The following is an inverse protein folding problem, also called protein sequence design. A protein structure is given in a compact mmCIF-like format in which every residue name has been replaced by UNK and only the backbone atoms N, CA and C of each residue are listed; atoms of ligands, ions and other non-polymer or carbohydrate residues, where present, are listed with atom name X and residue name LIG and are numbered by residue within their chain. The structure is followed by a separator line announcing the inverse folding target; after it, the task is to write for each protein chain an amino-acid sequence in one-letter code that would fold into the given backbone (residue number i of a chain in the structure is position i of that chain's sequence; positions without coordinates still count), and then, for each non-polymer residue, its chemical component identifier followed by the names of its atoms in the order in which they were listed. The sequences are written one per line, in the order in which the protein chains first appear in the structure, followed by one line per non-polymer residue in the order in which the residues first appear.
data_IF_602837340162
#
_entry.id   IF_602837340162
#
_cell.length_a   1.000
_cell.length_b   1.000
_cell.length_c   1.000
_cell.angle_alpha   90.00
_cell.angle_beta   90.00
_cell.angle_gamma   90.00
#
_symmetry.space_group_name_H-M   'P 1'
#
loop_
_entity.id
_entity.type
_entity.pdbx_description
1 polymer ?
#
# COMPACT_ATOMS: atom_id res chain seq x y z
N UNK A 1 -3.86 11.39 -26.54
CA UNK A 1 -4.43 11.97 -25.18
C UNK A 1 -4.45 13.07 -25.01
N UNK A 2 -5.23 14.00 -24.53
CA UNK A 2 -5.54 15.31 -23.94
C UNK A 2 -4.67 15.40 -22.76
N UNK A 3 -4.22 16.72 -22.13
CA UNK A 3 -3.23 17.21 -21.40
C UNK A 3 -3.98 16.32 -19.80
N UNK A 4 -5.78 16.93 -19.60
CA UNK A 4 -6.88 16.79 -18.69
C UNK A 4 -6.67 15.47 -18.77
N UNK A 5 -6.84 14.39 -19.78
CA UNK A 5 -6.92 12.83 -19.71
C UNK A 5 -5.74 12.34 -18.56
N UNK A 6 -4.58 13.04 -18.98
CA UNK A 6 -3.39 12.44 -18.39
C UNK A 6 -3.00 13.13 -16.94
N UNK A 7 -3.65 14.61 -16.55
CA UNK A 7 -3.83 14.52 -14.99
C UNK A 7 -4.31 14.05 -14.41
N UNK A 8 -5.81 13.44 -14.52
CA UNK A 8 -6.51 12.72 -14.37
C UNK A 8 -6.21 10.96 -14.15
N UNK A 9 -5.35 10.99 -14.75
CA UNK A 9 -4.71 9.78 -14.73
C UNK A 9 -3.55 9.41 -13.62
N UNK A 10 -2.84 10.32 -13.39
CA UNK A 10 -1.67 10.63 -12.22
C UNK A 10 -2.63 11.37 -11.22
N UNK A 11 -3.60 11.74 -11.30
CA UNK A 11 -4.54 11.40 -9.48
C UNK A 11 -4.83 9.89 -9.15
N UNK A 12 -5.38 9.57 -10.21
CA UNK A 12 -5.62 8.27 -10.36
C UNK A 12 -4.75 7.07 -9.60
N UNK A 13 -3.54 7.49 -9.63
CA UNK A 13 -1.98 6.30 -9.28
C UNK A 13 -1.97 7.09 -7.63
N UNK A 14 -2.70 8.32 -6.97
CA UNK A 14 -1.91 8.85 -6.18
C UNK A 14 -3.09 8.24 -4.76
N UNK A 15 -3.04 7.78 -3.87
CA UNK A 15 -3.91 7.42 -2.53
C UNK A 15 -4.96 8.33 -3.14
N UNK A 16 -6.39 7.71 -3.11
CA UNK A 16 -7.73 8.01 -2.57
C UNK A 16 -8.00 9.32 -1.55
N UNK A 17 -8.16 10.40 -1.84
CA UNK A 17 -8.66 11.34 -0.82
C UNK A 17 -10.02 11.54 -0.50
N UNK A 18 -10.43 11.66 0.89
CA UNK A 18 -12.11 12.24 0.99
C UNK A 18 -12.51 13.46 0.58
N UNK A 19 -13.48 12.92 -0.51
CA UNK A 19 -13.98 14.17 -1.53
C UNK A 19 -13.88 15.50 -0.55
N UNK A 20 -14.12 15.39 0.71
CA UNK A 20 -15.27 16.66 1.69
C UNK A 20 -13.77 17.41 2.15
N UNK A 21 -12.59 16.88 2.12
CA UNK A 21 -11.29 17.77 3.14
C UNK A 21 -10.88 18.78 1.93
N UNK A 22 -11.39 19.88 2.37
CA UNK A 22 -10.60 21.05 1.86
C UNK A 22 -9.77 21.55 2.93
N UNK A 23 -8.45 21.89 2.91
CA UNK A 23 -8.03 22.33 1.31
C UNK A 23 -7.29 21.50 0.74
N UNK A 24 -7.15 21.34 -0.51
CA UNK A 24 -6.20 20.54 -1.98
C UNK A 24 -5.25 20.52 -0.94
N UNK A 25 -4.55 19.09 -1.42
CA UNK A 25 -3.12 19.03 -0.65
C UNK A 25 -2.16 19.66 -1.80
N UNK A 26 -1.09 20.34 -0.90
CA UNK A 26 -0.45 21.29 -2.25
C UNK A 26 -0.03 20.86 -3.04
N UNK A 27 0.45 19.52 -2.94
CA UNK A 27 0.76 19.06 -4.50
C UNK A 27 -0.22 18.43 -5.16
N UNK A 28 -1.29 18.08 -5.15
CA UNK A 28 -2.47 18.60 -6.07
C UNK A 28 -2.74 20.07 -6.46
N UNK A 29 -2.64 21.07 -5.98
CA UNK A 29 -2.03 22.24 -6.12
C UNK A 29 -0.80 22.59 -7.56
N UNK A 30 0.05 22.09 -6.78
CA UNK A 30 1.42 22.31 -7.48
C UNK A 30 1.31 21.74 -8.99
N UNK A 31 0.53 20.02 -9.28
CA UNK A 31 0.14 19.68 -10.39
C UNK A 31 -0.49 20.23 -10.98
N UNK A 32 -1.75 21.00 -10.40
CA UNK A 32 -2.29 21.56 -11.27
C UNK A 32 -1.87 22.59 -12.11
N UNK A 33 -1.57 23.51 -11.42
CA UNK A 33 -0.86 24.38 -12.18
C UNK A 33 0.33 24.77 -12.95
N UNK A 34 1.04 23.02 -12.27
CA UNK A 34 2.13 22.92 -13.94
C UNK A 34 1.11 22.04 -14.95
N UNK A 35 0.45 21.38 -15.08
CA UNK A 35 -0.85 21.17 -16.29
C UNK A 35 -1.78 22.67 -16.56
N UNK A 36 -2.02 23.21 -15.54
CA UNK A 36 -2.83 24.24 -15.72
C UNK A 36 -2.19 25.47 -16.87
N UNK A 37 -1.00 26.07 -16.46
CA UNK A 37 -0.56 27.38 -16.72
C UNK A 37 -0.52 27.35 -18.18
N UNK A 38 -1.17 28.33 -18.86
CA UNK A 38 -0.32 28.72 -19.76
C UNK A 38 0.42 29.75 -19.03
N UNK A 39 2.20 30.02 -19.91
CA UNK A 39 2.41 31.66 -19.39
C UNK A 39 1.91 32.84 -18.99
N UNK A 40 0.88 33.04 -18.36
CA UNK A 40 -0.27 34.18 -18.30
C UNK A 40 0.75 35.27 -17.64
N UNK A 41 1.95 35.83 -18.54
CA UNK A 41 2.47 37.49 -18.06
C UNK A 41 2.18 37.83 -19.36
N UNK A 42 1.05 38.28 -19.37
CA UNK A 42 0.82 39.42 -20.83
C UNK A 42 1.69 41.10 -20.27
N UNK A 43 3.13 41.04 -20.10
CA UNK A 43 3.60 42.05 -19.67
C UNK A 43 4.71 42.35 -20.45
N UNK A 44 5.39 42.20 -21.41
CA UNK A 44 6.74 42.73 -22.17
C UNK A 44 6.50 42.43 -23.51
N UNK A 45 6.44 43.30 -24.47
CA UNK A 45 6.33 42.78 -26.06
C UNK A 45 7.36 42.15 -26.80
N UNK A 46 7.44 41.28 -27.02
CA UNK A 46 8.69 40.27 -27.55
C UNK A 46 8.02 39.18 -28.40
N UNK A 47 7.08 38.74 -29.34
CA UNK A 47 5.57 37.90 -29.44
C UNK A 47 6.08 36.87 -30.77
N UNK A 48 7.50 36.50 -31.37
CA UNK A 48 7.49 35.20 -32.12
C UNK A 48 8.53 34.34 -31.78
N UNK A 49 9.59 34.61 -31.06
CA UNK A 49 10.22 33.35 -30.39
C UNK A 49 10.31 32.55 -29.34
N UNK A 50 9.34 33.22 -28.59
CA UNK A 50 8.77 32.32 -27.22
C UNK A 50 7.89 31.61 -27.80
N UNK A 51 7.00 31.37 -28.67
CA UNK A 51 5.75 30.81 -28.60
C UNK A 51 6.39 29.28 -29.38
N UNK A 52 7.50 29.20 -29.86
CA UNK A 52 7.96 27.39 -30.35
C UNK A 52 8.55 26.97 -28.86
N UNK A 53 9.49 27.34 -28.25
CA UNK A 53 10.26 26.86 -27.20
C UNK A 53 9.39 26.58 -26.10
N UNK A 54 8.04 27.51 -25.90
CA UNK A 54 6.56 26.86 -25.29
C UNK A 54 6.21 25.43 -25.65
N UNK A 55 5.82 25.48 -26.84
CA UNK A 55 5.51 24.38 -27.46
C UNK A 55 6.36 22.99 -27.08
N UNK A 56 7.37 23.32 -27.59
CA UNK A 56 9.00 22.22 -27.22
C UNK A 56 8.73 21.86 -25.70
N UNK A 57 8.81 23.12 -24.82
CA UNK A 57 9.06 22.44 -23.21
C UNK A 57 7.16 21.52 -22.89
N UNK A 58 6.26 22.12 -23.68
CA UNK A 58 5.09 21.17 -23.18
C UNK A 58 5.11 20.14 -23.73
N UNK A 59 5.52 19.56 -24.84
CA UNK A 59 5.64 18.77 -25.43
C UNK A 59 6.56 17.16 -24.42
N UNK A 60 7.77 18.21 -23.51
CA UNK A 60 8.51 17.36 -23.00
C UNK A 60 7.70 16.97 -21.70
N UNK A 61 7.44 17.94 -21.56
CA UNK A 61 6.21 17.90 -19.98
C UNK A 61 5.60 16.89 -20.04
N UNK A 62 4.80 16.47 -21.24
CA UNK A 62 3.57 15.75 -21.56
C UNK A 62 4.77 14.33 -21.49
N UNK A 63 5.69 14.55 -22.45
CA UNK A 63 6.39 12.61 -22.55
C UNK A 63 6.89 12.38 -21.46
N UNK A 64 7.39 13.12 -20.24
CA UNK A 64 7.58 13.11 -18.67
C UNK A 64 7.03 12.73 -17.68
N UNK A 65 5.24 13.20 -18.28
CA UNK A 65 4.47 12.84 -17.36
C UNK A 65 4.28 11.59 -17.80
N UNK A 66 4.01 11.03 -18.87
CA UNK A 66 3.73 9.90 -19.55
C UNK A 66 4.26 8.90 -18.72
N UNK A 67 5.78 9.06 -18.61
CA UNK A 67 6.78 7.90 -18.16
C UNK A 67 6.65 8.21 -16.62
N UNK A 68 7.01 9.12 -16.00
CA UNK A 68 6.11 8.83 -14.54
C UNK A 68 4.87 7.96 -14.14
N UNK A 69 3.51 8.04 -15.13
CA UNK A 69 2.52 7.70 -15.06
C UNK A 69 3.16 5.64 -14.99
N UNK A 70 3.57 5.67 -16.27
CA UNK A 70 4.16 4.24 -16.66
C UNK A 70 4.94 3.84 -15.21
N UNK A 71 5.79 4.63 -14.57
CA UNK A 71 6.69 3.96 -13.45
C UNK A 71 5.67 3.90 -12.38
N UNK A 72 4.56 4.65 -12.00
CA UNK A 72 3.96 4.52 -11.11
C UNK A 72 2.93 3.38 -10.69
N UNK A 73 2.62 3.25 -11.84
CA UNK A 73 1.85 2.00 -12.75
C UNK A 73 2.93 0.46 -11.99
N UNK A 74 4.26 0.61 -12.45
CA UNK A 74 4.88 -0.66 -12.66
C UNK A 74 5.43 -0.88 -11.34
N UNK A 75 5.33 0.34 -10.13
CA UNK A 75 5.68 0.24 -9.24
C UNK A 75 4.67 0.07 -8.01
N UNK A 76 3.11 0.07 -8.37
CA UNK A 76 2.15 -0.85 -7.95
C UNK A 76 2.41 -2.31 -8.11
N UNK A 77 2.48 -2.42 -9.03
CA UNK A 77 2.91 -4.08 -9.92
C UNK A 77 4.11 -4.59 -8.73
N UNK A 78 5.26 -3.82 -8.52
CA UNK A 78 6.69 -4.43 -8.09
C UNK A 78 5.81 -4.90 -7.04
N UNK A 79 5.34 -3.71 -5.58
CA UNK A 79 5.14 -4.03 -4.53
C UNK A 79 3.90 -5.54 -4.40
N UNK A 80 3.08 -5.08 -5.67
CA UNK A 80 2.35 -6.70 -5.31
C UNK A 80 2.87 -8.27 -5.79
N UNK A 81 4.05 -7.95 -6.67
CA UNK A 81 4.55 -9.20 -6.79
C UNK A 81 5.33 -9.56 -5.81
N UNK A 82 6.07 -8.46 -4.72
CA UNK A 82 7.04 -8.52 -3.51
C UNK A 82 6.16 -9.20 -2.58
N UNK A 83 5.07 -8.70 -2.18
CA UNK A 83 4.26 -9.15 -0.70
C UNK A 83 4.06 -10.66 -1.54
N UNK A 84 3.95 -10.91 -2.60
CA UNK A 84 3.57 -12.53 -3.30
C UNK A 84 4.95 -13.39 -3.23
N UNK A 85 5.69 -12.94 -3.71
CA UNK A 85 6.92 -14.10 -3.43
C UNK A 85 7.91 -13.98 -2.96
N UNK A 86 7.65 -12.81 -1.71
CA UNK A 86 8.21 -12.52 -0.56
C UNK A 86 7.58 -12.39 0.19
N UNK A 87 6.46 -13.41 1.09
CA UNK A 87 5.67 -13.32 2.16
C UNK A 87 6.37 -13.44 3.52
N UNK A 88 7.49 -13.60 3.54
CA UNK A 88 8.16 -14.17 5.02
C UNK A 88 9.15 -12.24 4.74
N UNK A 89 9.17 -11.22 4.32
CA UNK A 89 10.07 -10.47 4.13
C UNK A 89 10.21 -9.72 5.52
N UNK A 90 8.49 -9.83 5.81
CA UNK A 90 8.36 -8.73 7.54
C UNK A 90 8.16 -9.97 8.60
N UNK A 91 8.85 -11.02 8.30
CA UNK A 91 8.84 -12.10 9.79
C UNK A 91 10.38 -11.54 10.02
N UNK A 92 10.43 -11.99 11.50
CA UNK A 92 11.83 -11.57 12.38
C UNK A 92 12.24 -12.86 12.02
N UNK A 93 13.89 -12.86 12.15
CA UNK A 93 14.46 -14.20 12.49
C UNK A 93 13.79 -15.31 13.78
N UNK A 94 13.52 -14.67 14.52
CA UNK A 94 12.78 -15.38 16.08
C UNK A 94 11.60 -16.45 15.78
N UNK A 95 10.78 -15.50 15.01
CA UNK A 95 9.47 -15.67 14.35
C UNK A 95 9.80 -16.96 13.44
N UNK A 96 10.70 -17.01 12.44
CA UNK A 96 11.00 -17.96 11.59
C UNK A 96 11.76 -19.09 11.91
N UNK A 97 12.39 -19.08 12.63
CA UNK A 97 13.06 -20.05 13.96
C UNK A 97 11.92 -21.07 14.35
N UNK A 98 10.90 -20.15 15.26
CA UNK A 98 9.94 -20.74 15.63
C UNK A 98 8.72 -21.42 15.09
N UNK A 99 8.56 -20.83 13.78
CA UNK A 99 7.14 -21.51 13.13
C UNK A 99 8.33 -22.93 12.15
N UNK A 100 9.43 -22.94 11.75
CA UNK A 100 10.23 -23.68 11.39
C UNK A 100 10.59 -24.95 12.38
N UNK A 101 10.85 -24.60 13.54
CA UNK A 101 10.77 -26.05 14.66
C UNK A 101 9.50 -26.31 14.97
N UNK A 102 8.09 -25.57 14.81
CA UNK A 102 7.24 -26.51 14.77
C UNK A 102 6.92 -26.77 13.60
N UNK A 103 7.23 -26.83 12.18
CA UNK A 103 7.22 -27.48 11.15
C UNK A 103 7.74 -28.87 11.41
N UNK A 104 8.56 -28.73 11.65
CA UNK A 104 10.16 -29.88 11.85
C UNK A 104 9.40 -30.90 13.65
N UNK A 105 8.49 -30.65 13.93
CA UNK A 105 8.63 -31.33 15.62
C UNK A 105 9.21 -30.85 16.81
N UNK A 106 9.79 -30.09 15.95
CA UNK A 106 10.87 -29.82 17.53
C UNK A 106 10.27 -28.71 18.72
N UNK A 107 9.16 -28.12 17.91
CA UNK A 107 8.16 -27.56 19.14
C UNK A 107 6.58 -27.75 18.76
N UNK A 108 6.49 -28.95 19.42
CA UNK A 108 5.22 -29.47 19.29
C UNK A 108 4.17 -29.01 20.49
N UNK A 109 2.88 -28.30 19.87
CA UNK A 109 1.58 -28.39 20.80
C UNK A 109 1.68 -29.00 21.91
N UNK A 110 1.11 -28.81 22.90
CA UNK A 110 0.88 -29.54 24.14
C UNK A 110 -0.23 -30.12 23.71
N UNK A 111 -0.73 -31.03 23.73
CA UNK A 111 -1.83 -32.23 23.70
C UNK A 111 -2.79 -31.91 24.59
N UNK A 112 -4.05 -31.73 24.35
CA UNK A 112 -5.13 -31.59 25.38
C UNK A 112 -4.96 -33.07 26.15
N UNK A 113 -4.96 -33.02 27.75
CA UNK A 113 -4.88 -33.92 28.11
C UNK A 113 -6.69 -33.63 28.97
N UNK A 114 -7.05 -34.61 28.21
CA UNK A 114 -8.74 -34.81 28.92
C UNK A 114 -8.16 -35.29 30.05
N UNK A 115 -8.39 -34.89 31.31
CA UNK A 115 -8.34 -35.13 32.43
C UNK A 115 -9.44 -36.71 32.99
N UNK A 116 -9.73 -37.55 32.65
CA UNK A 116 -10.36 -38.45 32.72
C UNK A 116 -10.60 -38.05 34.39
N UNK A 117 -12.23 -37.30 34.50
CA UNK A 117 -12.59 -37.21 36.10
C UNK A 117 -12.98 -38.51 36.45
N UNK A 118 -11.87 -39.55 36.91
CA UNK A 118 -12.14 -40.80 37.33
C UNK A 118 -12.82 -40.47 38.80
N UNK A 119 -14.81 -40.96 38.93
CA UNK A 119 -15.25 -40.45 39.52
C UNK A 119 -15.32 -41.63 40.19
N UNK A 120 -14.40 -41.86 41.42
CA UNK A 120 -14.39 -42.47 42.53
C UNK A 120 -14.96 -42.45 43.24
N UNK A 121 -16.08 -43.76 43.96
CA UNK A 121 -16.71 -44.43 45.00
C UNK A 121 -18.13 -43.39 45.92
N UNK A 122 -18.94 -44.03 45.54
CA UNK A 122 -19.53 -43.50 46.55
C UNK A 122 -20.52 -44.86 46.74
N UNK A 123 -21.52 -45.51 47.74
CA UNK A 123 -21.88 -46.69 48.06
C UNK A 123 -21.54 -47.36 48.59
N UNK A 124 -21.70 -48.42 49.72
CA UNK A 124 -21.65 -48.44 50.70
C UNK A 124 -21.72 -49.39 52.17
N UNK A 125 -21.82 -49.39 53.37
CA UNK A 125 -21.90 -49.95 53.99
C UNK A 125 -22.34 -49.77 55.65
N UNK A 126 -23.10 -49.82 56.25
CA UNK A 126 -23.82 -49.90 57.23
C UNK A 126 -23.34 -50.32 59.13
N UNK A 127 -23.35 -49.90 59.41
CA UNK A 127 -23.57 -50.94 61.01
C UNK A 127 -22.38 -51.56 62.16
N UNK A 128 -22.40 -50.91 63.19
CA UNK A 128 -21.61 -51.71 64.54
C UNK A 128 -21.03 -51.37 65.67
N UNK A 129 -21.89 -50.48 66.09
CA UNK A 129 -22.01 -50.57 68.16
C UNK A 129 -20.14 -50.55 68.63
N UNK A 130 -20.60 -49.78 69.96
CA UNK A 130 -20.02 -49.68 71.34
C UNK A 130 -18.41 -49.23 71.31
#
# INVERSE_FOLDING_TARGET
MTTRHLYRALLRELPPRPLLTTPRAPLHQRLRETFQSPQSSPQSRGESETQETQAATRESLIAQSKEYLAYLRAQRTYVTLLERYNPGMGMDEEERVRLTARRVGMDLPVEYEVEDTDAGEGEGNGEGKL
#
